data_IF_294195941663
#
_entry.id   IF_294195941663
#
_cell.length_a   1.000
_cell.length_b   1.000
_cell.length_c   1.000
_cell.angle_alpha   90.00
_cell.angle_beta   90.00
_cell.angle_gamma   90.00
#
_symmetry.space_group_name_H-M   'P 1'
#
loop_
_entity.id
_entity.type
_entity.pdbx_description
1 polymer ?
#
# COMPACT_ATOMS: atom_id res chain seq x y z
N UNK A 1 20.16 -0.16 -1.12
CA UNK A 1 19.13 -0.94 -1.98
C UNK A 1 18.93 -0.73 -3.21
N UNK A 2 19.44 -1.24 -4.41
CA UNK A 2 18.63 -0.89 -5.69
C UNK A 2 17.35 -1.76 -5.51
N UNK A 3 16.25 -0.92 -6.20
CA UNK A 3 15.52 -2.16 -6.26
C UNK A 3 14.81 -2.60 -7.44
N UNK A 4 15.14 -2.15 -8.59
CA UNK A 4 15.38 -2.08 -10.18
C UNK A 4 14.20 -2.80 -10.13
N UNK A 5 12.93 -1.67 -10.21
CA UNK A 5 11.39 -1.79 -10.37
C UNK A 5 10.75 -2.08 -11.78
N UNK A 6 12.19 -1.63 -13.12
CA UNK A 6 11.66 -1.99 -14.08
C UNK A 6 11.74 -2.92 -14.95
N UNK A 7 12.04 -4.25 -13.73
CA UNK A 7 12.63 -5.69 -13.75
C UNK A 7 10.97 -6.20 -13.68
N UNK A 8 10.26 -5.26 -13.73
CA UNK A 8 8.63 -6.34 -13.28
C UNK A 8 7.59 -5.25 -14.72
N UNK A 9 6.83 -5.60 -15.83
CA UNK A 9 6.29 -5.00 -16.29
C UNK A 9 5.48 -3.61 -15.58
N UNK A 10 5.33 -2.66 -16.23
CA UNK A 10 4.78 -1.46 -15.81
C UNK A 10 3.09 -1.85 -16.13
N UNK A 11 3.08 -2.44 -17.38
CA UNK A 11 1.34 -3.12 -17.86
C UNK A 11 0.88 -4.26 -16.38
N UNK A 12 1.72 -5.03 -16.06
CA UNK A 12 1.56 -5.51 -14.97
C UNK A 12 1.34 -4.93 -13.44
N UNK A 13 1.96 -3.61 -13.23
CA UNK A 13 1.67 -2.75 -12.21
C UNK A 13 0.14 -1.94 -12.21
N UNK A 14 0.20 -1.48 -13.42
CA UNK A 14 -1.53 -1.09 -13.89
C UNK A 14 -2.37 -1.98 -13.67
N UNK A 15 -2.21 -3.37 -13.88
CA UNK A 15 -2.93 -4.44 -13.87
C UNK A 15 -3.18 -4.49 -12.55
N UNK A 16 -2.60 -4.34 -11.43
CA UNK A 16 -3.26 -4.20 -9.83
C UNK A 16 -3.98 -3.44 -10.49
N UNK A 17 -4.43 -2.73 -10.77
CA UNK A 17 -6.00 -2.06 -10.62
C UNK A 17 -7.08 -2.71 -10.78
N UNK A 18 -6.85 -3.71 -11.70
CA UNK A 18 -7.69 -4.73 -12.00
C UNK A 18 -7.92 -5.73 -11.91
N UNK A 19 -6.92 -6.41 -11.03
CA UNK A 19 -6.77 -7.59 -10.25
C UNK A 19 -7.73 -7.28 -9.37
N UNK A 20 -8.68 -8.55 -8.83
CA UNK A 20 -9.22 -8.37 -7.85
C UNK A 20 -9.26 -9.82 -7.05
N UNK A 21 -9.37 -9.00 -5.54
CA UNK A 21 -9.21 -10.04 -4.47
C UNK A 21 -10.79 -10.42 -3.97
N UNK A 22 -10.78 -11.47 -3.16
CA UNK A 22 -12.08 -11.84 -2.24
C UNK A 22 -13.57 -12.41 -3.07
N UNK A 23 -12.68 -13.12 -4.67
CA UNK A 23 -13.78 -14.17 -4.94
C UNK A 23 -14.56 -15.21 -4.41
N UNK A 24 -14.12 -15.70 -3.65
CA UNK A 24 -14.68 -16.78 -3.28
C UNK A 24 -15.24 -16.40 -1.53
N UNK A 25 -15.21 -15.20 -1.58
CA UNK A 25 -16.61 -14.30 -0.11
C UNK A 25 -17.11 -13.58 -0.79
N UNK A 26 -18.56 -14.13 -0.29
CA UNK A 26 -19.66 -12.96 -1.07
C UNK A 26 -19.57 -11.26 -0.13
N UNK A 27 -19.47 -10.52 -0.74
CA UNK A 27 -18.94 -9.08 -0.55
C UNK A 27 -20.28 -8.27 -1.56
N UNK A 28 -20.18 -6.74 -0.94
CA UNK A 28 -20.84 -5.70 -1.59
C UNK A 28 -20.17 -5.53 -2.98
N UNK A 29 -18.54 -5.19 -2.70
CA UNK A 29 -17.92 -4.93 -3.64
C UNK A 29 -16.54 -5.61 -3.76
N UNK A 30 -15.91 -6.06 -5.08
CA UNK A 30 -14.43 -7.03 -4.55
C UNK A 30 -13.37 -5.90 -4.26
N UNK A 31 -12.60 -5.91 -3.33
CA UNK A 31 -11.29 -5.59 -3.07
C UNK A 31 -10.48 -5.30 -5.24
N UNK A 32 -9.63 -4.38 -5.19
CA UNK A 32 -8.75 -4.33 -6.19
C UNK A 32 -7.76 -4.46 -5.20
N UNK A 33 -6.33 -5.37 -5.85
CA UNK A 33 -4.96 -5.22 -5.65
C UNK A 33 -4.21 -4.03 -5.05
N UNK A 34 -4.53 -3.05 -6.04
CA UNK A 34 -3.48 -2.05 -5.88
C UNK A 34 -4.46 -0.90 -4.55
N UNK A 35 -5.69 -0.94 -4.23
CA UNK A 35 -6.73 -0.78 -3.16
C UNK A 35 -5.69 -1.40 -2.01
N UNK A 36 -5.88 -2.72 -2.25
CA UNK A 36 -4.98 -3.48 -0.80
C UNK A 36 -3.54 -3.12 -0.45
N UNK A 37 -2.90 -2.89 -1.70
CA UNK A 37 -1.38 -2.76 -1.81
C UNK A 37 -1.18 -1.55 -0.86
N UNK A 38 -1.84 -0.30 -1.20
CA UNK A 38 -2.35 0.95 -0.78
C UNK A 38 -2.68 0.73 0.60
N UNK A 39 -3.59 0.61 1.34
CA UNK A 39 -3.73 0.40 2.57
C UNK A 39 -3.01 -0.27 3.49
N UNK A 40 -2.43 -1.43 3.34
CA UNK A 40 -1.57 -2.19 3.40
C UNK A 40 -0.23 -1.63 3.90
N UNK A 41 0.42 -0.70 3.14
CA UNK A 41 1.41 0.40 3.03
C UNK A 41 1.65 1.25 3.93
N UNK A 42 0.12 1.60 3.95
CA UNK A 42 -0.05 2.94 4.87
C UNK A 42 -0.54 2.17 6.17
N UNK A 43 -0.64 1.31 6.48
CA UNK A 43 -1.20 0.74 7.85
C UNK A 43 0.17 -0.18 8.49
N UNK A 44 1.35 -0.40 7.33
CA UNK A 44 2.79 -0.49 8.22
C UNK A 44 3.13 0.84 8.48
N UNK A 45 3.01 2.01 8.22
CA UNK A 45 3.71 3.09 8.39
C UNK A 45 2.65 3.40 9.95
N UNK A 46 1.85 3.20 10.24
CA UNK A 46 1.00 3.65 11.39
C UNK A 46 1.85 2.52 12.54
N UNK A 47 1.73 1.14 12.02
CA UNK A 47 2.10 0.35 13.16
C UNK A 47 3.87 0.17 13.22
N UNK A 48 4.65 0.57 12.27
CA UNK A 48 5.53 1.23 12.70
C UNK A 48 5.83 2.02 13.34
N UNK A 49 5.29 3.36 13.51
CA UNK A 49 5.34 4.74 14.11
C UNK A 49 5.20 3.98 15.84
N UNK A 50 3.89 3.38 15.80
CA UNK A 50 3.39 2.29 17.40
C UNK A 50 4.41 1.67 17.97
N UNK A 51 4.54 0.48 17.09
CA UNK A 51 5.81 -0.43 17.78
C UNK A 51 7.32 -0.06 17.61
N UNK A 52 7.84 0.45 17.16
CA UNK A 52 9.20 1.36 16.84
C UNK A 52 9.28 2.71 16.49
N UNK A 53 8.92 3.63 17.19
CA UNK A 53 8.84 5.33 16.75
C UNK A 53 10.57 5.27 16.71
N UNK A 54 11.72 4.70 16.91
CA UNK A 54 12.76 4.83 16.54
C UNK A 54 13.42 4.59 15.28
N UNK A 55 12.54 3.74 14.62
CA UNK A 55 12.62 3.14 13.50
C UNK A 55 13.39 3.83 12.12
N UNK A 56 14.67 3.99 11.45
CA UNK A 56 15.14 4.56 10.71
C UNK A 56 15.03 4.85 9.18
N UNK A 57 15.18 5.69 8.58
CA UNK A 57 14.84 5.89 7.55
C UNK A 57 14.58 4.82 6.41
N UNK A 58 16.01 3.96 6.36
CA UNK A 58 16.06 3.02 5.39
C UNK A 58 15.29 1.88 5.69
N UNK A 59 15.05 2.09 6.96
CA UNK A 59 14.80 0.52 7.53
C UNK A 59 13.04 0.43 6.99
N UNK A 60 12.15 1.82 7.81
CA UNK A 60 11.32 2.09 7.45
C UNK A 60 10.68 2.20 5.89
N UNK A 61 11.63 2.55 4.80
CA UNK A 61 11.67 1.99 3.21
C UNK A 61 11.50 0.43 3.29
N UNK A 62 12.43 -0.21 3.61
CA UNK A 62 12.75 -1.27 3.40
C UNK A 62 11.13 -1.95 3.61
N UNK A 63 10.49 -1.54 4.48
CA UNK A 63 8.77 -2.05 4.80
C UNK A 63 7.83 -1.56 3.95
N UNK A 64 8.13 -0.39 3.75
CA UNK A 64 6.88 0.27 2.95
C UNK A 64 7.33 -0.40 1.12
N UNK A 65 8.25 -0.54 1.07
CA UNK A 65 8.85 -1.47 -0.21
C UNK A 65 8.14 -2.88 -0.18
N UNK A 66 8.66 -3.15 0.49
CA UNK A 66 8.25 -4.87 0.58
C UNK A 66 6.27 -4.87 0.81
N UNK A 67 5.83 -3.86 1.64
CA UNK A 67 4.25 -3.72 1.53
C UNK A 67 3.86 -3.54 -0.06
N UNK A 68 4.64 -2.39 -0.46
CA UNK A 68 3.37 -2.45 -1.51
C UNK A 68 3.78 -3.36 -2.45
N UNK A 69 4.80 -4.07 -2.74
CA UNK A 69 5.12 -5.32 -3.59
C UNK A 69 4.76 -6.91 -3.13
N UNK A 70 4.14 -6.77 -1.98
CA UNK A 70 4.00 -8.01 -1.62
C UNK A 70 3.32 -9.08 -2.38
N UNK A 71 1.66 -8.97 -3.01
CA UNK A 71 1.15 -9.41 -3.21
C UNK A 71 1.07 -9.19 -4.80
N UNK A 72 1.63 -8.68 -5.63
CA UNK A 72 1.84 -7.62 -6.71
C UNK A 72 2.53 -9.14 -7.88
N UNK A 73 2.53 -9.95 -7.86
CA UNK A 73 2.73 -11.18 -8.42
C UNK A 73 1.65 -11.93 -8.83
N UNK A 74 0.44 -11.36 -8.59
CA UNK A 74 -0.54 -12.10 -7.79
C UNK A 74 -1.53 -11.50 -9.40
N UNK A 75 -1.30 -10.26 -10.05
CA UNK A 75 -1.61 -9.98 -11.22
C UNK A 75 -1.09 -10.89 -12.49
N UNK A 76 0.04 -12.21 -12.30
CA UNK A 76 0.77 -12.95 -13.27
C UNK A 76 0.26 -14.22 -13.00
N UNK A 77 -0.56 -14.43 -11.45
CA UNK A 77 -0.98 -15.51 -10.75
C UNK A 77 -2.66 -15.64 -10.51
N UNK A 78 -2.79 -14.45 -10.11
CA UNK A 78 -4.17 -14.86 -9.73
C UNK A 78 -4.68 -14.82 -8.32
N UNK A 79 -5.27 -14.16 -7.60
CA UNK A 79 -5.34 -14.09 -6.13
C UNK A 79 -5.95 -15.35 -5.68
N UNK A 80 -4.82 -16.01 -5.01
CA UNK A 80 -5.37 -17.72 -4.00
C UNK A 80 -6.01 -16.90 -2.89
N UNK A 81 -6.77 -17.78 -2.62
CA UNK A 81 -7.65 -18.02 -1.37
C UNK A 81 -6.61 -18.54 -0.42
N UNK A 82 -6.74 -18.13 0.91
CA UNK A 82 -5.56 -18.76 1.92
C UNK A 82 -5.82 -19.75 2.39
N UNK A 83 -7.18 -20.30 2.46
CA UNK A 83 -7.75 -21.76 2.57
C UNK A 83 -6.67 -22.90 1.58
N UNK A 84 -6.67 -22.14 -0.15
CA UNK A 84 -6.35 -23.14 -1.14
C UNK A 84 -4.62 -23.42 -1.09
N UNK A 85 -4.26 -21.66 -0.29
CA UNK A 85 -2.61 -21.48 -0.22
C UNK A 85 -2.25 -22.50 0.75
N UNK A 86 -3.08 -23.08 1.91
CA UNK A 86 -2.56 -23.58 3.12
C UNK A 86 -2.83 -25.28 2.74
N UNK A 87 -3.65 -25.75 2.11
CA UNK A 87 -3.86 -26.81 1.74
C UNK A 87 -3.09 -27.13 1.00
N UNK A 88 -2.30 -26.25 -0.23
CA UNK A 88 -1.33 -27.01 -1.43
C UNK A 88 -0.04 -26.79 -0.18
N UNK A 89 0.25 -25.92 0.03
CA UNK A 89 1.51 -26.21 0.91
C UNK A 89 1.43 -27.43 2.07
N UNK A 90 0.31 -28.10 2.75
CA UNK A 90 0.44 -29.33 3.63
C UNK A 90 0.56 -30.00 2.51
N UNK A 91 0.65 -30.21 1.35
CA UNK A 91 0.88 -31.52 0.55
C UNK A 91 2.92 -31.31 -0.47
N UNK A 92 3.19 -30.18 0.48
CA UNK A 92 4.63 -30.10 0.18
C UNK A 92 5.73 -30.44 1.51
N UNK A 93 6.97 -30.81 1.39
CA UNK A 93 7.45 -30.98 2.16
C UNK A 93 7.51 -29.68 3.25
N UNK A 94 7.54 -29.32 4.43
CA UNK A 94 8.13 -27.76 5.31
C UNK A 94 9.00 -26.92 5.05
N UNK A 95 10.06 -27.05 4.17
CA UNK A 95 10.77 -26.49 3.68
C UNK A 95 10.57 -26.25 2.13
N UNK A 96 9.39 -26.46 1.70
CA UNK A 96 9.20 -26.06 0.17
C UNK A 96 7.89 -25.45 0.11
N UNK A 97 7.82 -24.14 -0.66
CA UNK A 97 6.56 -23.28 -0.47
C UNK A 97 6.52 -23.55 -2.57
N UNK A 98 5.72 -24.18 -3.09
CA UNK A 98 5.57 -23.94 -4.40
C UNK A 98 5.26 -22.31 -5.05
N UNK A 99 4.45 -22.19 -4.32
CA UNK A 99 3.55 -21.13 -4.35
C UNK A 99 4.14 -19.62 -3.97
N UNK A 100 5.14 -19.75 -2.90
CA UNK A 100 5.96 -18.69 -2.44
C UNK A 100 6.85 -18.60 -3.63
N UNK A 101 7.45 -19.67 -4.22
CA UNK A 101 8.94 -20.15 -5.05
C UNK A 101 7.87 -19.55 -6.67
N UNK A 102 7.44 -19.43 -6.54
CA UNK A 102 6.58 -19.05 -7.92
C UNK A 102 6.10 -17.37 -7.94
N UNK A 103 5.47 -17.09 -6.71
CA UNK A 103 5.36 -15.70 -6.72
C UNK A 103 6.47 -15.10 -6.86
N UNK A 104 7.50 -15.12 -6.23
CA UNK A 104 9.29 -14.77 -5.98
C UNK A 104 9.51 -14.70 -7.54
N UNK A 105 9.44 -15.96 -7.88
CA UNK A 105 10.08 -15.85 -9.78
C UNK A 105 9.75 -14.95 -10.14
N UNK A 106 8.29 -14.66 -10.37
CA UNK A 106 7.75 -14.44 -11.21
C UNK A 106 7.75 -12.29 -11.07
N UNK A 107 7.95 -12.49 -9.67
CA UNK A 107 8.10 -10.90 -9.36
C UNK A 107 9.66 -10.44 -8.55
N UNK A 108 10.71 -9.89 -9.68
CA UNK A 108 11.93 -9.80 -9.20
C UNK A 108 11.64 -8.39 -8.07
N UNK A 109 11.11 -7.39 -8.35
CA UNK A 109 11.25 -6.13 -7.01
C UNK A 109 10.48 -6.85 -5.86
N UNK A 110 8.99 -7.53 -6.05
CA UNK A 110 8.93 -8.65 -4.58
C UNK A 110 9.65 -9.16 -4.01
N UNK A 111 10.84 -10.03 -4.64
CA UNK A 111 11.87 -10.71 -4.32
C UNK A 111 12.77 -10.60 -3.73
N UNK A 112 13.30 -9.21 -4.22
CA UNK A 112 14.54 -8.08 -3.55
C UNK A 112 13.89 -7.79 -1.88
N UNK A 113 12.74 -6.91 -2.37
CA UNK A 113 11.83 -6.16 -1.11
C UNK A 113 11.74 -7.43 0.10
N UNK A 114 11.18 -9.09 -0.62
CA UNK A 114 11.29 -10.13 0.53
C UNK A 114 12.49 -10.49 1.19
N UNK A 115 13.96 -10.41 0.25
CA UNK A 115 15.00 -10.63 0.71
C UNK A 115 15.49 -9.90 1.92
N UNK A 116 14.92 -8.49 1.54
CA UNK A 116 15.96 -7.41 1.99
C UNK A 116 15.19 -7.22 3.95
N UNK A 117 14.32 -8.05 4.04
CA UNK A 117 13.43 -7.81 5.35
C UNK A 117 13.38 -9.59 6.09
N UNK A 118 13.60 -9.97 5.33
CA UNK A 118 13.66 -11.62 5.46
C UNK A 118 14.19 -11.86 7.23
N UNK A 119 13.55 -12.69 7.82
CA UNK A 119 13.82 -12.97 9.21
C UNK A 119 13.71 -11.15 9.99
N UNK A 120 13.29 -10.48 9.81
CA UNK A 120 13.04 -9.53 10.71
C UNK A 120 11.32 -8.91 10.84
N UNK A 121 11.47 -8.03 11.94
CA UNK A 121 10.49 -7.80 12.89
C UNK A 121 9.76 -7.39 12.17
N UNK A 122 10.10 -6.59 10.96
CA UNK A 122 9.45 -5.78 9.96
C UNK A 122 8.24 -7.30 8.92
N UNK A 123 8.67 -7.92 8.80
CA UNK A 123 8.09 -9.29 8.09
C UNK A 123 6.58 -9.32 9.10
N UNK A 124 6.66 -9.52 10.73
CA UNK A 124 5.22 -9.40 11.47
C UNK A 124 4.31 -8.22 11.29
N UNK A 125 5.15 -6.71 11.13
CA UNK A 125 4.49 -5.63 11.00
C UNK A 125 3.73 -5.58 9.64
N UNK A 126 4.33 -6.18 8.77
CA UNK A 126 3.44 -6.25 7.27
C UNK A 126 2.45 -7.20 7.35
N UNK A 127 2.71 -8.40 8.13
CA UNK A 127 1.83 -9.22 8.35
C UNK A 127 0.19 -8.87 9.31
N UNK A 128 1.09 -8.00 10.13
CA UNK A 128 -0.26 -7.38 10.76
C UNK A 128 -1.08 -6.25 10.03
N UNK A 129 -0.62 -5.64 8.93
CA UNK A 129 -1.23 -4.29 8.35
C UNK A 129 -2.19 -5.59 7.69
N UNK A 130 -1.40 -6.33 6.37
CA UNK A 130 -2.29 -7.66 5.80
C UNK A 130 -3.56 -7.93 6.48
N UNK A 131 -3.54 -8.19 7.65
CA UNK A 131 -4.48 -9.02 8.38
C UNK A 131 -5.46 -7.51 8.91
N UNK A 132 -5.26 -6.59 9.41
CA UNK A 132 -6.16 -5.37 9.42
C UNK A 132 -6.76 -4.99 8.16
N UNK A 133 -6.00 -4.92 6.82
CA UNK A 133 -7.16 -4.69 5.80
C UNK A 133 -7.87 -5.84 5.83
N UNK A 134 -7.60 -6.94 5.72
CA UNK A 134 -8.50 -8.09 5.38
C UNK A 134 -9.59 -7.72 6.42
N UNK A 135 -9.51 -7.76 8.52
CA UNK A 135 -10.50 -7.57 8.97
C UNK A 135 -11.61 -6.08 8.39
N UNK A 136 -10.62 -5.11 7.99
CA UNK A 136 -11.60 -4.00 7.49
C UNK A 136 -12.43 -4.25 6.44
N UNK A 137 -12.06 -4.59 5.52
CA UNK A 137 -12.62 -5.44 4.18
C UNK A 137 -13.83 -6.24 4.70
N UNK A 138 -13.66 -7.03 5.16
CA UNK A 138 -14.64 -8.11 5.08
C UNK A 138 -15.88 -7.88 5.92
N UNK A 139 -15.26 -6.65 7.82
CA UNK A 139 -16.61 -6.48 8.41
C UNK A 139 -17.21 -5.32 7.53
N UNK A 140 -16.89 -4.46 6.73
CA UNK A 140 -17.75 -3.54 6.12
C UNK A 140 -18.35 -4.11 4.71
N UNK A 141 -17.17 -4.59 3.69
CA UNK A 141 -17.96 -5.11 2.60
C UNK A 141 -18.81 -6.85 2.54
N UNK A 142 -18.07 -7.42 3.56
CA UNK A 142 -18.70 -8.45 3.77
C UNK A 142 -20.18 -8.99 4.01
N UNK A 143 -20.58 -9.95 3.44
CA UNK A 143 -22.27 -10.71 3.63
C UNK A 143 -22.37 -12.02 3.67
N UNK A 144 -23.76 -12.19 4.75
CA UNK A 144 -23.91 -13.30 4.91
C UNK A 144 -23.16 -13.74 6.27
N UNK A 145 -23.26 -15.12 6.46
CA UNK A 145 -22.83 -15.74 7.98
C UNK A 145 -21.13 -15.97 7.87
N UNK A 146 -20.77 -16.59 7.07
CA UNK A 146 -19.54 -16.70 6.50
C UNK A 146 -18.45 -15.40 6.82
N UNK A 147 -19.34 -13.79 6.64
CA UNK A 147 -18.42 -12.75 6.91
C UNK A 147 -17.77 -12.73 8.19
N UNK A 148 -18.90 -12.73 9.05
CA UNK A 148 -18.97 -12.59 10.45
C UNK A 148 -17.55 -13.65 11.09
N UNK A 149 -17.43 -14.84 10.50
CA UNK A 149 -17.05 -16.05 10.98
C UNK A 149 -15.69 -15.81 10.61
N UNK A 150 -15.68 -14.96 9.21
CA UNK A 150 -13.86 -14.62 8.82
C UNK A 150 -13.17 -13.21 9.25
N UNK A 151 -14.45 -12.69 9.44
CA UNK A 151 -13.90 -11.33 10.59
C UNK A 151 -13.29 -11.96 11.82
N UNK A 152 -13.87 -12.54 12.41
CA UNK A 152 -13.15 -13.20 13.93
C UNK A 152 -11.91 -14.00 13.49
N UNK A 153 -11.76 -14.83 12.59
CA UNK A 153 -10.85 -15.33 12.32
C UNK A 153 -10.03 -14.34 11.95
N UNK A 154 -9.84 -13.57 11.09
CA UNK A 154 -8.78 -12.52 11.22
C UNK A 154 -8.44 -11.46 12.40
N UNK A 155 -9.70 -10.76 13.32
CA UNK A 155 -9.35 -10.49 14.49
C UNK A 155 -8.32 -11.24 15.51
N UNK A 156 -8.69 -12.60 15.42
CA UNK A 156 -7.89 -13.44 16.35
C UNK A 156 -6.36 -13.83 15.92
N UNK A 157 -6.46 -13.86 14.29
CA UNK A 157 -4.87 -13.64 13.55
C UNK A 157 -4.39 -12.37 13.91
N UNK A 158 -4.95 -11.27 14.60
CA UNK A 158 -3.88 -10.02 14.01
C UNK A 158 -3.22 -10.31 16.00
N UNK A 159 -4.31 -11.10 16.78
CA UNK A 159 -3.34 -11.12 18.03
C UNK A 159 -2.77 -11.65 18.34
N UNK A 160 -2.30 -13.19 17.65
CA UNK A 160 -1.59 -14.16 16.97
C UNK A 160 -0.15 -13.64 16.72
N UNK A 161 -0.48 -13.03 15.99
CA UNK A 161 0.83 -12.18 15.40
C UNK A 161 1.55 -11.21 16.15
N UNK A 162 0.76 -10.52 17.02
CA UNK A 162 1.40 -9.24 18.02
C UNK A 162 1.63 -10.32 19.13
N UNK A 163 1.50 -11.62 19.53
CA UNK A 163 2.27 -12.46 20.57
C UNK A 163 3.62 -12.61 20.35
N UNK A 164 3.20 -13.07 18.72
CA UNK A 164 4.21 -13.67 17.92
C UNK A 164 5.30 -12.75 17.70
N UNK A 165 5.40 -10.95 17.49
CA UNK A 165 5.81 -10.37 17.50
C UNK A 165 6.72 -9.90 18.88
N UNK A 166 5.75 -10.24 20.32
CA UNK A 166 6.35 -9.75 21.34
C UNK A 166 7.52 -11.26 21.68
N UNK A 167 7.32 -12.52 21.16
CA UNK A 167 8.03 -13.42 21.27
C UNK A 167 9.12 -13.31 20.43
N UNK A 168 8.89 -12.95 19.32
CA UNK A 168 10.83 -12.68 19.27
C UNK A 168 11.72 -11.65 18.63
N UNK A 169 10.76 -10.50 19.04
CA UNK A 169 11.45 -9.30 19.03
C UNK A 169 11.06 -8.21 20.39
N UNK A 170 11.10 -8.84 21.79
CA UNK A 170 10.72 -8.62 22.64
C UNK A 170 10.62 -6.79 23.07
N UNK A 171 11.74 -6.36 23.06
CA UNK A 171 11.78 -5.05 23.15
C UNK A 171 11.10 -3.56 22.37
N UNK A 172 10.76 -4.21 21.18
CA UNK A 172 9.35 -3.23 20.85
C UNK A 172 7.85 -3.03 21.27
N UNK A 173 7.50 -2.01 21.19
CA UNK A 173 5.72 -1.98 21.41
C UNK A 173 4.84 -2.75 20.43
N UNK A 174 4.65 -3.65 20.93
CA UNK A 174 4.13 -5.04 20.16
C UNK A 174 2.70 -4.74 20.55
N UNK A 175 2.33 -4.53 21.86
CA UNK A 175 0.71 -4.07 22.67
C UNK A 175 0.62 -2.73 21.74
N UNK A 176 1.13 -1.78 21.08
CA UNK A 176 0.57 -0.71 20.12
C UNK A 176 0.21 -1.00 18.98
N UNK A 177 -0.04 -2.16 18.42
CA UNK A 177 -0.49 -2.68 17.40
C UNK A 177 -2.04 -3.08 17.48
N UNK A 178 -2.55 -3.17 19.03
CA UNK A 178 -4.25 -3.19 19.40
C UNK A 178 -4.27 -1.96 19.46
N UNK A 179 -4.04 -1.21 19.44
CA UNK A 179 -4.35 0.21 19.49
C UNK A 179 -4.71 0.80 18.13
N UNK A 180 -3.65 0.85 17.51
CA UNK A 180 -3.68 0.97 15.84
C UNK A 180 -5.30 0.11 15.12
N UNK A 181 -4.89 -1.27 16.10
CA UNK A 181 -6.60 -2.03 15.34
C UNK A 181 -7.64 -1.15 15.67
N UNK A 182 -7.87 -0.99 16.86
CA UNK A 182 -9.02 -0.38 17.52
C UNK A 182 -9.33 0.84 16.78
N UNK A 183 -8.12 2.10 16.71
CA UNK A 183 -8.80 3.32 15.73
C UNK A 183 -8.89 2.49 14.57
N UNK A 184 -8.58 2.17 13.66
CA UNK A 184 -9.21 1.71 12.50
C UNK A 184 -10.71 1.42 12.37
N UNK A 185 -11.12 1.41 13.60
CA UNK A 185 -12.79 1.08 13.55
C UNK A 185 -13.66 1.73 14.21
N UNK A 186 -12.53 3.08 15.05
CA UNK A 186 -13.52 3.70 16.13
C UNK A 186 -13.33 5.71 15.20
N UNK A 187 -11.94 5.87 14.81
CA UNK A 187 -11.43 6.40 14.47
C UNK A 187 -13.17 7.33 13.52
N UNK A 188 -13.21 8.81 13.96
CA UNK A 188 -14.07 9.10 12.99
C UNK A 188 -13.31 9.82 11.38
N UNK A 189 -13.98 9.81 10.65
CA UNK A 189 -13.49 10.06 9.20
C UNK A 189 -13.49 11.79 9.62
N UNK A 190 -12.74 12.35 8.51
CA UNK A 190 -12.34 13.96 8.94
C UNK A 190 -12.91 14.33 7.61
N UNK A 191 -14.11 14.95 7.99
CA UNK A 191 -15.48 15.01 6.60
C UNK A 191 -15.02 16.70 6.36
N UNK A 192 -15.04 17.33 5.43
CA UNK A 192 -15.37 18.60 4.84
C UNK A 192 -16.68 19.27 5.31
N UNK A 193 -16.76 19.97 6.30
CA UNK A 193 -17.96 21.32 6.87
C UNK A 193 -17.97 22.23 6.02
N UNK A 194 -18.42 21.88 4.95
CA UNK A 194 -19.30 23.25 3.54
C UNK A 194 -19.61 24.22 4.46
N UNK A 195 -20.30 24.01 5.35
CA UNK A 195 -21.35 25.41 6.81
C UNK A 195 -20.08 26.21 7.18
N UNK A 196 -19.13 25.50 8.33
CA UNK A 196 -17.94 26.34 8.69
C UNK A 196 -17.15 26.82 7.91
N UNK A 197 -16.83 25.97 6.30
CA UNK A 197 -16.49 27.22 5.53
C UNK A 197 -16.88 28.11 4.69
N UNK A 198 -18.33 28.62 4.50
CA UNK A 198 -18.54 29.22 4.60
C UNK A 198 -19.11 30.77 5.25
N UNK A 199 -18.79 30.39 6.68
CA UNK A 199 -18.65 31.54 7.71
C UNK A 199 -17.54 31.91 8.13
N UNK A 200 -16.52 31.32 7.75
CA UNK A 200 -15.19 32.29 7.87
C UNK A 200 -15.26 33.64 6.57
N UNK A 201 -15.65 34.40 8.03
CA UNK A 201 -15.10 35.59 7.34
C UNK A 201 -13.38 35.97 6.96
N UNK A 202 -12.79 36.04 6.36
CA UNK A 202 -11.42 35.70 5.85
C UNK A 202 -11.06 37.39 5.15
N UNK A 203 -11.17 37.87 5.67
CA UNK A 203 -10.15 38.70 5.41
C UNK A 203 -8.64 38.76 4.75
N UNK A 204 -8.75 37.28 4.93
CA UNK A 204 -7.51 36.35 4.20
C UNK A 204 -7.50 35.63 2.54
N UNK A 205 -7.34 36.41 1.88
CA UNK A 205 -8.00 35.80 0.09
C UNK A 205 -6.88 34.77 -0.16
N UNK A 206 -5.79 34.44 0.64
CA UNK A 206 -4.59 33.18 0.21
C UNK A 206 -4.77 31.90 -0.32
N UNK A 207 -6.15 31.32 -0.12
CA UNK A 207 -6.63 30.23 -0.51
C UNK A 207 -6.93 29.90 -1.93
N UNK A 208 -7.69 30.78 -2.68
CA UNK A 208 -8.58 30.89 -3.99
C UNK A 208 -7.88 32.50 -4.53
N UNK A 209 -7.23 31.81 -5.14
CA UNK A 209 -6.79 33.07 -6.52
C UNK A 209 -7.62 32.09 -7.71
N UNK A 210 -8.73 32.35 -8.34
CA UNK A 210 -9.55 32.35 -9.53
C UNK A 210 -8.63 32.27 -10.23
N UNK A 211 -8.35 31.46 -11.23
CA UNK A 211 -7.76 31.61 -12.53
C UNK A 211 -8.43 32.32 -13.54
N UNK A 212 -8.09 33.55 -13.73
CA UNK A 212 -8.45 34.53 -14.21
C UNK A 212 -8.72 33.85 -15.85
N UNK A 213 -9.56 33.09 -16.38
CA UNK A 213 -9.79 32.86 -17.46
C UNK A 213 -9.55 34.58 -18.36
N UNK A 214 -8.62 34.34 -18.83
CA UNK A 214 -8.32 35.18 -19.68
C UNK A 214 -9.58 34.82 -21.15
N UNK A 215 -10.16 36.31 -21.03
CA UNK A 215 -10.98 36.40 -22.45
C UNK A 215 -10.35 35.84 -23.84
N UNK A 216 -10.70 34.66 -24.23
CA UNK A 216 -10.24 34.42 -25.73
C UNK A 216 -10.44 35.69 -26.39
N UNK A 217 -9.37 36.10 -27.28
CA UNK A 217 -9.56 36.87 -27.75
C UNK A 217 -10.37 36.38 -29.19
N UNK A 218 -11.63 37.15 -29.65
CA UNK A 218 -12.66 37.35 -30.50
C UNK A 218 -12.23 36.70 -32.28
N UNK A 219 -12.18 35.42 -32.29
CA UNK A 219 -12.53 34.24 -33.58
C UNK A 219 -12.17 35.47 -34.95
N UNK A 220 -11.22 34.82 -35.16
CA UNK A 220 -10.67 36.05 -36.44
C UNK A 220 -9.82 35.15 -37.19
N UNK A 221 -9.98 34.57 -38.57
CA UNK A 221 -9.67 33.49 -39.10
C UNK A 221 -8.35 33.16 -39.41
N UNK A 222 -7.86 32.24 -39.78
CA UNK A 222 -6.44 31.92 -39.76
C UNK A 222 -5.46 31.07 -39.24
N UNK A 223 -5.41 30.00 -39.96
CA UNK A 223 -4.11 29.36 -39.80
C UNK A 223 -3.99 27.97 -38.54
N UNK A 224 -4.29 26.90 -39.02
CA UNK A 224 -3.84 25.75 -38.26
C UNK A 224 -2.40 25.55 -38.53
N UNK A 225 -1.25 25.69 -37.80
CA UNK A 225 0.06 25.12 -37.78
C UNK A 225 0.95 25.57 -36.51
N UNK A 226 1.60 24.32 -36.33
CA UNK A 226 2.96 24.43 -35.09
C UNK A 226 2.85 24.92 -34.21
N UNK A 227 3.65 24.90 -33.33
CA UNK A 227 4.82 24.17 -32.81
C UNK A 227 4.64 23.64 -31.22
N UNK A 228 5.00 22.37 -31.41
CA UNK A 228 5.38 21.75 -29.80
C UNK A 228 6.71 21.70 -29.47
N UNK A 229 6.94 22.93 -28.45
CA UNK A 229 8.62 22.91 -27.93
C UNK A 229 8.39 22.59 -26.88
N UNK A 230 9.49 21.51 -26.24
CA UNK A 230 9.86 20.75 -25.57
C UNK A 230 10.93 21.80 -23.99
N UNK A 231 10.09 21.72 -23.08
CA UNK A 231 11.00 22.35 -21.61
C UNK A 231 11.48 21.00 -20.57
N UNK A 232 13.39 21.44 -21.08
CA UNK A 232 13.69 20.26 -20.11
C UNK A 232 13.95 20.51 -18.84
N UNK A 233 14.17 19.46 -18.14
CA UNK A 233 14.15 19.41 -16.59
C UNK A 233 15.90 20.47 -16.48
N UNK A 234 15.61 20.62 -15.12
CA UNK A 234 16.14 21.63 -14.15
C UNK A 234 17.79 20.40 -13.73
N UNK A 235 18.80 20.48 -14.06
CA UNK A 235 20.24 19.87 -13.03
C UNK A 235 20.58 21.32 -12.52
N UNK A 236 20.82 21.26 -11.50
CA UNK A 236 21.95 21.89 -10.55
C UNK A 236 23.22 21.03 -10.60
N UNK A 237 24.41 21.88 -10.54
CA UNK A 237 25.71 22.15 -9.97
C UNK A 237 26.98 20.86 -10.02
N UNK A 238 27.84 21.26 -10.75
CA UNK A 238 29.27 20.29 -10.62
C UNK A 238 29.98 21.71 -10.74
N UNK A 239 30.72 22.61 -9.84
CA UNK A 239 31.92 23.11 -10.27
C UNK A 239 33.09 22.31 -10.16
N UNK A 240 33.71 23.34 -10.96
CA UNK A 240 35.30 22.93 -11.41
C UNK A 240 36.12 21.34 -11.65
N UNK A 241 37.10 21.65 -13.04
CA UNK A 241 38.19 21.34 -13.15
C UNK A 241 38.61 21.36 -14.29
N UNK A 242 39.66 22.26 -14.45
CA UNK A 242 40.67 21.90 -15.91
C UNK A 242 40.25 23.35 -16.24
N UNK A 243 41.04 24.28 -15.88
CA UNK A 243 42.13 25.19 -17.01
C UNK A 243 43.45 24.20 -17.74
N UNK A 244 43.47 24.08 -18.92
CA UNK A 244 44.88 23.48 -19.66
C UNK A 244 44.03 21.80 -19.88
#
# INVERSE_FOLDING_TARGET
>A
MVLQVSDFSLANVAHTADTKRWHKARSHRLQMLAEHAYRVTIFCQYLAEIIDPMMDAETELKLLHKALWHDTAETITGDLPTPIKRLLAAFFPKDQNPIDDLELSVCAPYRRAHEAAEGSYLEVILKLADIMDAHHFIRYEGRGRSAKDIAKERKNAFGQYVDKGKALWPQYNWDGAHEIHRRLFTDELVELDFNEMAIGNSTDHRLFVPIQQKKNPTCGEGSWFSTWTRHSFIARSIRSLMGR
#
